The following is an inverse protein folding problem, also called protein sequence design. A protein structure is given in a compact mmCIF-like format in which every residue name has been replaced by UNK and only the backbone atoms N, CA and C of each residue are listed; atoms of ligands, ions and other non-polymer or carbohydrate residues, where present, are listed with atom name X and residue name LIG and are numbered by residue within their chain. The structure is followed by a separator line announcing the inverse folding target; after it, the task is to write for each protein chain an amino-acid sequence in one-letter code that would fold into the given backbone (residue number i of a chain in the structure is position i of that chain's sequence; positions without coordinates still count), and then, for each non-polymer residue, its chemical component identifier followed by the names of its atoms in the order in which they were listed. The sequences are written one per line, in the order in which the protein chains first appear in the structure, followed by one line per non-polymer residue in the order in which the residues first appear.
data_IF_302508417814
#
_entry.id   IF_302508417814
#
_cell.length_a   1.000
_cell.length_b   1.000
_cell.length_c   1.000
_cell.angle_alpha   90.00
_cell.angle_beta   90.00
_cell.angle_gamma   90.00
#
_symmetry.space_group_name_H-M   'P 1'
#
loop_
_entity.id
_entity.type
_entity.pdbx_description
1 polymer ?
#
# COMPACT_ATOMS: atom_id res chain seq x y z
N UNK A 1 19.15 -13.11 20.46
CA UNK A 1 19.52 -14.01 19.90
C UNK A 1 18.42 -15.34 19.82
N UNK A 2 17.23 -15.27 20.59
CA UNK A 2 16.18 -16.44 19.91
C UNK A 2 15.55 -16.27 18.53
N UNK A 3 16.09 -15.04 18.29
CA UNK A 3 14.38 -14.66 16.92
C UNK A 3 14.86 -15.49 16.02
N UNK A 4 16.02 -15.23 15.64
CA UNK A 4 17.38 -15.68 14.44
C UNK A 4 17.20 -16.84 14.23
N UNK A 5 17.06 -18.02 15.68
CA UNK A 5 17.06 -19.59 15.53
C UNK A 5 15.62 -19.67 14.82
N UNK A 6 14.49 -19.19 15.17
CA UNK A 6 13.18 -19.36 14.89
C UNK A 6 12.75 -19.14 13.45
N UNK A 7 13.69 -17.94 12.53
CA UNK A 7 13.83 -18.00 11.42
C UNK A 7 13.69 -19.36 10.12
N UNK A 8 13.85 -20.18 10.95
CA UNK A 8 14.19 -21.27 10.17
C UNK A 8 13.28 -22.41 10.16
N UNK A 9 12.42 -22.34 10.94
CA UNK A 9 10.92 -23.34 11.57
C UNK A 9 10.19 -23.37 10.24
N UNK A 10 10.11 -24.79 9.37
CA UNK A 10 9.01 -24.61 8.24
C UNK A 10 7.33 -24.03 8.62
N UNK A 11 7.38 -24.13 9.72
CA UNK A 11 6.09 -23.40 10.43
C UNK A 11 5.94 -22.31 10.02
N UNK A 12 7.42 -21.51 9.96
CA UNK A 12 7.47 -19.89 10.30
C UNK A 12 6.90 -19.63 8.60
N UNK A 13 7.89 -20.62 8.13
CA UNK A 13 7.61 -19.96 6.17
C UNK A 13 6.49 -20.22 5.71
N UNK A 14 6.11 -21.39 6.30
CA UNK A 14 4.39 -21.49 5.40
C UNK A 14 3.70 -20.72 5.94
N UNK A 15 3.61 -20.14 7.26
CA UNK A 15 2.60 -18.91 7.58
C UNK A 15 2.82 -17.70 6.96
N UNK A 16 4.31 -17.41 6.69
CA UNK A 16 4.53 -16.23 6.36
C UNK A 16 4.37 -16.21 4.80
N UNK A 17 4.39 -17.17 3.90
CA UNK A 17 3.83 -17.80 2.64
C UNK A 17 2.45 -17.43 2.28
N UNK A 18 1.45 -17.97 3.62
CA UNK A 18 0.03 -18.07 3.81
C UNK A 18 -0.16 -16.07 3.33
N UNK A 19 0.35 -15.83 4.92
CA UNK A 19 0.07 -14.18 4.63
C UNK A 19 0.91 -13.22 3.19
N UNK A 20 1.78 -13.86 2.89
CA UNK A 20 2.20 -13.38 2.10
C UNK A 20 1.40 -13.33 0.64
N UNK A 21 0.54 -14.58 0.48
CA UNK A 21 -0.54 -14.71 -0.65
C UNK A 21 -1.55 -14.02 -0.49
N UNK A 22 -1.77 -13.55 0.78
CA UNK A 22 -3.72 -12.64 1.38
C UNK A 22 -2.74 -10.81 0.79
N UNK A 23 -1.55 -11.23 1.55
CA UNK A 23 -1.49 -9.75 1.24
C UNK A 23 -0.95 -9.48 -0.14
N UNK A 24 -0.89 -10.05 -1.39
CA UNK A 24 -0.07 -9.79 -2.41
C UNK A 24 -1.06 -9.14 -3.16
N UNK A 25 -2.61 -8.73 -3.33
CA UNK A 25 -3.47 -8.07 -3.94
C UNK A 25 -3.21 -6.74 -3.23
N UNK A 26 -3.19 -6.22 -2.31
CA UNK A 26 -2.38 -4.91 -1.74
C UNK A 26 -1.33 -4.42 -2.55
N UNK A 27 -0.28 -5.05 -2.98
CA UNK A 27 0.65 -4.34 -3.80
C UNK A 27 -0.22 -3.66 -5.20
N UNK A 28 -0.67 -4.20 -6.03
CA UNK A 28 -1.89 -3.52 -7.10
C UNK A 28 -2.54 -2.49 -6.71
N UNK A 29 -3.59 -2.94 -5.30
CA UNK A 29 -4.11 -1.86 -5.00
C UNK A 29 -3.87 -1.05 -4.82
N UNK A 30 -2.33 -0.82 -3.79
CA UNK A 30 -1.80 0.39 -3.54
C UNK A 30 -1.41 0.69 -4.95
N UNK A 31 -0.91 0.54 -5.84
CA UNK A 31 -0.09 0.94 -7.01
C UNK A 31 -1.76 2.27 -7.43
N UNK A 32 -2.90 1.36 -7.38
CA UNK A 32 -4.05 2.19 -7.99
C UNK A 32 -4.39 3.40 -6.76
N UNK A 33 -4.48 3.18 -5.54
CA UNK A 33 -4.41 3.80 -4.89
C UNK A 33 -3.44 5.19 -4.91
N UNK A 34 -2.09 4.89 -4.92
CA UNK A 34 -1.46 5.82 -5.13
C UNK A 34 -1.78 7.00 -7.03
N UNK A 35 -2.08 6.06 -7.30
CA UNK A 35 -2.43 6.95 -8.79
C UNK A 35 -3.41 8.06 -8.47
N UNK A 36 -4.56 7.38 -7.83
CA UNK A 36 -5.92 8.31 -7.09
C UNK A 36 -5.19 9.80 -6.61
N UNK A 37 -4.96 9.30 -5.19
CA UNK A 37 -4.19 10.30 -4.72
C UNK A 37 -3.36 11.46 -5.10
N UNK A 38 -2.41 10.78 -6.35
CA UNK A 38 -1.69 12.12 -7.47
C UNK A 38 -2.81 12.89 -8.01
N UNK A 39 -3.78 12.09 -8.86
CA UNK A 39 -5.19 12.56 -9.37
C UNK A 39 -5.46 13.62 -8.52
N UNK A 40 -5.91 13.29 -7.07
CA UNK A 40 -6.99 14.48 -6.43
C UNK A 40 -5.80 15.38 -5.89
N UNK A 41 -4.69 15.12 -5.97
CA UNK A 41 -3.89 16.38 -5.26
C UNK A 41 -3.67 17.32 -6.46
N UNK A 42 -3.12 17.06 -8.10
CA UNK A 42 -3.25 17.61 -9.36
C UNK A 42 -4.74 18.62 -9.28
N UNK A 43 -6.12 17.94 -8.57
CA UNK A 43 -7.02 18.99 -8.37
C UNK A 43 -7.74 19.67 -7.54
N UNK A 44 -6.47 19.56 -7.01
CA UNK A 44 -6.47 20.46 -5.31
C UNK A 44 -7.44 20.27 -4.27
N UNK A 45 -7.65 18.50 -4.56
CA UNK A 45 -8.66 18.00 -3.77
C UNK A 45 -7.39 17.33 -2.30
N UNK A 46 -7.22 17.94 -1.43
CA UNK A 46 -6.32 17.14 -0.59
C UNK A 46 -6.89 16.71 0.33
N UNK A 47 -8.42 17.43 0.93
CA UNK A 47 -8.68 16.64 2.03
C UNK A 47 -8.88 14.91 2.29
N UNK A 48 -9.83 14.40 0.74
CA UNK A 48 -9.87 13.14 0.94
C UNK A 48 -8.74 12.19 1.13
N UNK A 49 -8.00 12.50 0.06
CA UNK A 49 -6.58 11.77 0.19
C UNK A 49 -5.73 11.44 1.54
N UNK A 50 -5.72 12.84 2.18
CA UNK A 50 -5.29 12.73 3.16
C UNK A 50 -5.73 12.06 4.20
N UNK A 51 -7.48 11.82 4.17
CA UNK A 51 -8.52 11.06 5.16
C UNK A 51 -7.99 9.78 5.00
N UNK A 52 -7.82 9.52 3.85
CA UNK A 52 -8.03 8.09 3.33
C UNK A 52 -7.31 6.89 4.12
N UNK A 53 -5.97 7.23 4.61
CA UNK A 53 -5.08 6.25 5.69
C UNK A 53 -5.88 5.87 6.74
N UNK A 54 -6.70 7.06 7.09
CA UNK A 54 -7.17 6.65 8.66
C UNK A 54 -8.39 5.61 8.58
N UNK A 55 -8.76 5.85 7.12
CA UNK A 55 -10.14 4.50 6.59
C UNK A 55 -9.50 2.99 6.97
N UNK A 56 -8.04 2.91 6.72
CA UNK A 56 -7.32 2.10 6.54
C UNK A 56 -7.15 1.43 7.61
N UNK A 57 -6.69 2.19 8.78
CA UNK A 57 -6.45 1.85 10.14
C UNK A 57 -7.75 1.89 11.34
N UNK A 58 -9.03 2.46 10.65
CA UNK A 58 -10.42 1.95 11.33
C UNK A 58 -10.48 0.73 11.15
N UNK A 59 -10.51 -0.09 9.89
CA UNK A 59 -10.71 -0.96 9.27
C UNK A 59 -9.87 -1.84 10.09
N UNK A 60 -8.76 -2.20 10.38
CA UNK A 60 -7.71 -2.42 11.17
C UNK A 60 -8.01 -2.71 12.57
N UNK A 61 -8.50 -2.01 13.20
CA UNK A 61 -8.65 -1.72 14.93
C UNK A 61 -9.83 -2.43 14.42
N UNK A 62 -10.92 -2.27 13.53
CA UNK A 62 -12.09 -2.44 13.67
C UNK A 62 -12.22 -3.98 13.18
N UNK A 63 -11.38 -4.68 12.47
CA UNK A 63 -11.13 -6.40 13.08
C UNK A 63 -10.61 -6.81 13.96
N UNK A 64 -9.64 -6.64 14.25
CA UNK A 64 -9.26 -6.53 15.02
C UNK A 64 -9.87 -6.79 16.62
N UNK A 65 -10.14 -5.66 17.31
CA UNK A 65 -11.39 -5.74 18.14
C UNK A 65 -12.32 -7.04 17.92
N UNK A 66 -12.61 -7.00 16.90
CA UNK A 66 -13.91 -8.36 16.58
C UNK A 66 -12.78 -9.96 16.99
N UNK A 67 -11.96 -9.99 16.66
CA UNK A 67 -11.19 -10.82 16.50
C UNK A 67 -10.35 -11.13 17.21
N UNK A 68 -10.73 -11.31 18.43
CA UNK A 68 -9.54 -11.06 19.44
C UNK A 68 -8.75 -12.26 20.02
N UNK A 69 -8.86 -13.41 19.32
CA UNK A 69 -8.23 -14.56 19.60
C UNK A 69 -7.41 -15.51 18.56
N UNK A 70 -7.51 -13.97 17.29
CA UNK A 70 -6.37 -14.75 16.56
C UNK A 70 -4.61 -15.04 16.79
N UNK A 71 -4.09 -16.15 17.36
CA UNK A 71 -2.87 -16.04 17.21
C UNK A 71 -1.68 -16.29 15.94
N UNK A 72 -2.75 -16.34 14.65
CA UNK A 72 -1.47 -16.66 13.69
C UNK A 72 -1.39 -15.66 12.99
N UNK A 73 -1.88 -14.15 13.62
CA UNK A 73 -2.28 -12.76 12.69
C UNK A 73 -2.77 -13.28 11.26
N UNK A 74 -3.70 -14.15 10.92
CA UNK A 74 -4.09 -13.95 9.98
C UNK A 74 -5.39 -12.88 9.95
N UNK A 75 -6.12 -12.57 11.06
CA UNK A 75 -7.07 -11.37 10.74
C UNK A 75 -6.27 -10.26 10.27
N UNK A 76 -5.06 -9.66 10.63
CA UNK A 76 -4.62 -8.91 10.63
C UNK A 76 -4.42 -8.76 8.92
N UNK A 77 -3.77 -9.74 7.88
CA UNK A 77 -3.47 -9.62 6.86
C UNK A 77 -4.70 -9.22 6.18
N UNK A 78 -6.18 -10.06 6.67
CA UNK A 78 -7.16 -9.99 5.87
C UNK A 78 -7.63 -8.86 6.35
N UNK A 79 -7.58 -7.73 7.26
CA UNK A 79 -7.98 -6.55 7.97
C UNK A 79 -6.98 -5.38 6.98
N UNK A 80 -6.14 -5.51 6.36
CA UNK A 80 -5.16 -4.78 5.75
C UNK A 80 -6.04 -4.74 4.30
N UNK A 81 -6.10 -6.08 3.79
CA UNK A 81 -6.35 -6.31 2.88
C UNK A 81 -7.85 -5.74 2.43
N UNK A 82 -8.82 -6.00 3.66
CA UNK A 82 -10.07 -5.24 3.05
C UNK A 82 -9.86 -3.67 4.08
N UNK A 83 -9.19 -3.02 3.99
CA UNK A 83 -8.65 -1.30 4.27
C UNK A 83 -8.06 -0.87 3.42
N UNK A 84 -7.38 -1.90 2.88
CA UNK A 84 -7.12 -1.31 1.47
C UNK A 84 -7.94 -0.82 0.24
N UNK A 85 -8.65 -2.50 -0.16
CA UNK A 85 -10.27 -2.02 -0.67
C UNK A 85 -10.85 -1.08 -0.49
N UNK A 86 -11.63 -0.47 1.06
CA UNK A 86 -12.44 0.49 1.33
C UNK A 86 -11.89 1.75 1.34
N UNK A 87 -10.38 1.77 1.32
CA UNK A 87 -9.71 3.09 1.03
C UNK A 87 -9.57 3.46 -0.67
N UNK A 88 -9.87 2.71 -1.42
CA UNK A 88 -9.74 2.54 -2.29
C UNK A 88 -11.44 3.09 -3.02
N UNK A 89 -12.34 2.36 -2.40
CA UNK A 89 -13.75 2.26 -2.91
C UNK A 89 -14.20 3.82 -2.40
N UNK A 90 -13.91 4.62 -1.04
CA UNK A 90 -14.02 5.96 -0.73
C UNK A 90 -13.17 7.26 -1.81
N UNK A 91 -12.31 6.73 -2.29
CA UNK A 91 -11.36 7.29 -3.12
C UNK A 91 -12.20 7.26 -4.87
N UNK A 92 -12.90 6.04 -4.99
CA UNK A 92 -13.78 6.15 -6.18
C UNK A 92 -14.74 7.27 -6.71
N UNK A 93 -15.93 7.88 -5.88
CA UNK A 93 -16.75 8.25 -6.37
C UNK A 93 -15.91 9.87 -6.37
N UNK A 94 -15.04 10.48 -6.03
CA UNK A 94 -14.70 11.82 -5.74
C UNK A 94 -14.11 11.81 -7.32
N UNK A 95 -13.77 10.74 -7.73
CA UNK A 95 -12.38 10.81 -8.73
C UNK A 95 -13.66 11.04 -10.32
N UNK A 96 -14.74 9.89 -10.16
CA UNK A 96 -15.39 10.14 -10.79
C UNK A 96 -16.48 11.79 -11.17
N UNK A 97 -16.58 12.37 -10.35
CA UNK A 97 -16.73 13.63 -10.21
C UNK A 97 -15.95 14.55 -10.75
N UNK A 98 -14.70 14.51 -10.57
CA UNK A 98 -13.93 15.21 -11.44
C UNK A 98 -14.14 15.19 -13.12
N UNK A 99 -14.46 13.71 -13.22
CA UNK A 99 -14.87 13.89 -14.85
C UNK A 99 -13.63 12.80 -15.09
N UNK A 100 -12.76 12.29 -14.37
CA UNK A 100 -11.76 10.89 -14.90
C UNK A 100 -12.24 9.87 -15.02
N UNK A 101 -12.32 9.09 -16.36
CA UNK A 101 -12.38 8.29 -16.92
C UNK A 101 -11.14 7.67 -16.95
N UNK A 102 -11.03 6.45 -16.06
CA UNK A 102 -9.74 6.23 -16.43
C UNK A 102 -10.12 4.98 -17.92
N UNK A 103 -9.17 5.30 -18.89
CA UNK A 103 -9.44 4.56 -20.00
C UNK A 103 -7.73 4.03 -20.11
N UNK A 104 -7.56 2.57 -19.96
CA UNK A 104 -6.29 2.26 -19.74
C UNK A 104 -5.40 2.02 -21.05
N UNK A 105 -4.41 2.21 -21.64
CA UNK A 105 -3.71 2.71 -22.71
C UNK A 105 -2.48 2.00 -22.60
N UNK A 106 -2.39 0.73 -23.19
CA UNK A 106 -1.66 0.24 -23.29
C UNK A 106 -0.16 0.86 -24.54
N UNK A 107 -0.65 1.24 -25.07
CA UNK A 107 0.58 1.98 -26.07
C UNK A 107 1.38 2.88 -25.25
N UNK A 108 2.82 1.98 -24.51
CA UNK A 108 3.37 3.06 -23.65
C UNK A 108 4.41 3.28 -24.81
N UNK A 109 4.88 2.59 -25.47
CA UNK A 109 6.24 2.67 -26.62
C UNK A 109 6.73 4.33 -26.90
N UNK A 110 5.73 5.14 -27.27
CA UNK A 110 5.79 6.41 -28.61
C UNK A 110 5.18 7.17 -27.78
N UNK A 111 4.92 6.99 -26.32
CA UNK A 111 4.36 8.70 -25.55
C UNK A 111 5.72 9.11 -24.77
N UNK A 112 6.15 10.36 -25.27
CA UNK A 112 7.00 11.20 -24.64
C UNK A 112 7.39 11.58 -23.53
N UNK A 113 5.78 11.86 -22.71
CA UNK A 113 5.23 12.19 -21.70
C UNK A 113 5.80 10.84 -20.83
N UNK A 114 5.57 9.58 -20.97
CA UNK A 114 5.96 7.94 -20.44
C UNK A 114 7.28 8.39 -20.17
N UNK A 115 8.00 8.80 -20.79
CA UNK A 115 9.74 9.17 -20.70
C UNK A 115 9.47 10.39 -19.70
N UNK A 116 9.31 11.59 -19.90
CA UNK A 116 9.51 12.51 -18.70
C UNK A 116 8.92 11.77 -17.45
N UNK A 117 8.09 11.17 -17.23
CA UNK A 117 7.56 10.50 -15.97
C UNK A 117 8.51 9.27 -15.56
N UNK A 118 9.00 8.81 -16.19
CA UNK A 118 10.40 7.74 -15.59
C UNK A 118 11.52 8.61 -15.13
N UNK A 119 11.86 9.70 -15.95
CA UNK A 119 13.03 10.59 -15.27
C UNK A 119 12.60 11.10 -14.34
N UNK A 120 11.40 11.55 -13.48
CA UNK A 120 11.15 11.98 -12.76
C UNK A 120 10.63 11.02 -11.38
N UNK A 121 10.46 9.92 -12.07
CA UNK A 121 10.40 8.73 -10.88
C UNK A 121 11.47 8.46 -10.11
N UNK A 122 12.73 8.14 -11.32
CA UNK A 122 14.15 7.88 -10.73
C UNK A 122 14.64 8.57 -9.40
N UNK A 123 14.74 9.74 -9.55
CA UNK A 123 14.93 10.25 -8.28
C UNK A 123 13.97 10.54 -6.92
N UNK A 124 12.89 10.33 -6.73
CA UNK A 124 11.47 9.96 -6.24
C UNK A 124 11.91 8.77 -5.48
N UNK A 125 12.37 7.80 -6.30
CA UNK A 125 12.08 6.30 -5.87
C UNK A 125 13.42 6.20 -4.96
N UNK A 126 14.92 6.40 -5.78
CA UNK A 126 15.70 7.06 -4.67
C UNK A 126 15.90 7.69 -3.32
N UNK A 127 15.13 9.12 -3.33
CA UNK A 127 14.71 9.63 -2.12
C UNK A 127 14.15 8.56 -1.09
N UNK A 128 13.19 8.22 -1.45
CA UNK A 128 12.00 7.45 -0.65
C UNK A 128 12.86 5.97 -0.22
N UNK A 129 13.60 5.65 -0.86
CA UNK A 129 14.96 4.80 -0.44
C UNK A 129 15.81 4.88 0.54
N UNK A 130 16.15 6.20 0.30
CA UNK A 130 17.07 6.75 1.37
C UNK A 130 16.41 6.54 2.51
N UNK A 131 15.37 7.37 2.52
CA UNK A 131 14.58 7.68 4.02
C UNK A 131 14.18 6.06 4.76
N UNK A 132 13.90 4.75 3.66
CA UNK A 132 13.74 3.46 4.46
C UNK A 132 14.77 3.29 4.91
N UNK A 133 15.84 3.17 4.23
CA UNK A 133 17.70 2.91 4.63
C UNK A 133 18.09 3.52 6.09
N UNK A 134 17.65 4.46 6.01
CA UNK A 134 18.14 5.32 7.36
C UNK A 134 17.18 5.10 8.28
N UNK A 135 16.05 4.55 8.17
CA UNK A 135 15.02 4.07 9.44
C UNK A 135 16.03 2.26 10.25
N UNK A 136 16.03 1.80 9.06
CA UNK A 136 16.93 0.37 9.03
C UNK A 136 18.07 0.45 10.06
N UNK A 137 19.04 1.57 9.92
CA UNK A 137 20.45 1.61 10.19
C UNK A 137 20.20 1.98 11.75
N UNK A 138 19.02 2.83 12.32
CA UNK A 138 18.47 3.59 13.26
C UNK A 138 18.23 2.56 14.32
N UNK A 139 17.33 1.33 13.74
CA UNK A 139 16.51 0.44 13.65
C UNK A 139 17.92 -0.99 14.42
N UNK A 140 19.02 -0.55 13.93
CA UNK A 140 19.76 -1.30 13.81
C UNK A 140 21.05 -1.52 14.98
N UNK A 141 21.30 0.17 15.36
CA UNK A 141 22.31 0.83 16.18
C UNK A 141 21.53 1.21 17.63
N UNK A 142 20.13 0.80 17.90
CA UNK A 142 19.17 0.91 19.20
C UNK A 142 18.83 0.15 19.63
#
# INVERSE_FOLDING_TARGET
MGLIISAGSPELVALASAHFKIMSPIILIGGIIGIYYGLLICHKQYILPNLSPMILSLVVIGVISVVHNDKSGMALAFATTLGAICQLLVQFPKLRQIGYRIKPNLNIKNNPQFKNICELLFPAILSSTIGQISIYIDMFFA
#
